data_IF_119516773802
#
_entry.id   IF_119516773802
#
_cell.length_a   1.000
_cell.length_b   1.000
_cell.length_c   1.000
_cell.angle_alpha   90.00
_cell.angle_beta   90.00
_cell.angle_gamma   90.00
#
_symmetry.space_group_name_H-M   'P 1'
#
loop_
_entity.id
_entity.type
_entity.pdbx_description
1 polymer ?
#
# COMPACT_ATOMS: atom_id res chain seq x y z
N UNK A 1 3.43 -4.81 7.81
CA UNK A 1 2.18 -5.10 7.45
C UNK A 1 1.22 -6.11 7.36
N UNK A 2 2.11 -7.62 7.20
CA UNK A 2 1.41 -8.65 7.00
C UNK A 2 0.95 -8.84 8.44
N UNK A 3 2.00 -8.70 9.80
CA UNK A 3 1.40 -9.28 11.62
C UNK A 3 0.53 -8.02 11.58
N UNK A 4 0.60 -6.54 11.41
CA UNK A 4 -0.05 -5.94 11.85
C UNK A 4 -0.08 -4.27 11.04
N UNK A 5 -1.28 -4.09 9.89
CA UNK A 5 -1.57 -2.80 9.40
C UNK A 5 -1.28 -1.52 10.65
N UNK A 6 -1.66 -1.55 12.06
CA UNK A 6 -1.46 -0.85 13.04
C UNK A 6 -0.47 -0.58 13.66
N UNK A 7 0.68 -1.46 13.56
CA UNK A 7 1.98 -1.28 14.52
C UNK A 7 2.37 -0.23 13.23
N UNK A 8 2.55 -0.69 12.17
CA UNK A 8 3.14 -0.20 10.83
C UNK A 8 2.70 1.77 11.25
N UNK A 9 1.20 2.04 10.87
CA UNK A 9 0.39 3.21 11.28
C UNK A 9 0.73 4.14 12.33
N UNK A 10 1.01 3.04 12.96
CA UNK A 10 1.41 3.94 14.70
C UNK A 10 3.11 4.29 14.96
N UNK A 11 4.03 3.72 14.22
CA UNK A 11 5.00 3.97 14.05
C UNK A 11 5.83 4.95 12.91
N UNK A 12 5.17 5.16 11.92
CA UNK A 12 5.58 5.75 10.66
C UNK A 12 5.38 7.41 11.05
N UNK A 13 6.40 7.77 10.59
CA UNK A 13 6.56 9.19 11.00
C UNK A 13 5.29 10.42 10.50
N UNK A 14 5.45 9.73 9.10
CA UNK A 14 3.66 11.07 8.53
C UNK A 14 2.65 10.70 8.90
N UNK A 15 2.41 9.40 9.40
CA UNK A 15 1.25 9.49 10.70
C UNK A 15 1.09 9.96 11.62
N UNK A 16 2.51 10.60 12.43
CA UNK A 16 2.82 10.93 13.52
C UNK A 16 2.45 12.17 13.37
N UNK A 17 3.32 13.05 12.13
CA UNK A 17 2.91 14.24 11.94
C UNK A 17 1.39 14.63 11.51
N UNK A 18 0.54 13.85 10.69
CA UNK A 18 -0.75 14.20 10.88
C UNK A 18 -1.82 14.41 11.82
N UNK A 19 -1.31 13.29 12.36
CA UNK A 19 -1.70 12.94 14.01
C UNK A 19 -1.69 14.55 15.03
N UNK A 20 -0.01 14.82 14.77
CA UNK A 20 -0.05 15.87 16.01
C UNK A 20 -0.42 17.08 15.55
N UNK A 21 -0.20 17.68 13.93
CA UNK A 21 -1.22 18.78 13.60
C UNK A 21 -2.51 18.49 13.82
N UNK A 22 -3.14 17.90 13.64
CA UNK A 22 -4.76 17.61 14.27
C UNK A 22 -4.78 17.61 15.58
N UNK A 23 -4.15 17.58 16.38
CA UNK A 23 -3.97 17.42 18.19
C UNK A 23 -3.93 19.04 18.40
N UNK A 24 -2.82 20.04 17.62
CA UNK A 24 -2.42 21.55 17.61
C UNK A 24 -3.05 22.06 17.25
N UNK A 25 -3.67 21.75 15.90
CA UNK A 25 -5.23 22.79 14.93
C UNK A 25 -6.41 23.21 16.28
N UNK A 26 -6.08 22.51 17.39
CA UNK A 26 -7.24 22.68 18.41
C UNK A 26 -8.68 23.44 18.22
N UNK A 27 -9.46 22.57 17.18
CA UNK A 27 -10.53 22.89 17.24
C UNK A 27 -10.94 24.21 16.30
N UNK A 28 -9.86 25.04 15.53
CA UNK A 28 -9.98 26.04 14.54
C UNK A 28 -11.18 25.66 13.60
N UNK A 29 -11.54 24.56 12.99
CA UNK A 29 -12.99 24.22 12.66
C UNK A 29 -13.69 22.78 12.95
N UNK A 30 -13.48 22.70 14.67
CA UNK A 30 -14.97 21.92 14.98
C UNK A 30 -15.76 22.81 15.73
N UNK A 31 -16.52 22.72 14.69
CA UNK A 31 -18.11 23.33 15.23
C UNK A 31 -18.52 21.72 15.83
N UNK A 32 -18.32 21.08 16.52
CA UNK A 32 -18.97 19.79 17.45
C UNK A 32 -20.60 19.65 17.12
N UNK A 33 -21.11 21.00 16.48
CA UNK A 33 -22.80 20.84 16.13
C UNK A 33 -23.10 20.30 14.46
N UNK A 34 -21.95 20.90 13.69
CA UNK A 34 -21.68 20.76 12.07
C UNK A 34 -21.19 18.84 11.61
N UNK A 35 -21.84 17.87 12.28
CA UNK A 35 -21.40 16.35 11.89
C UNK A 35 -20.50 16.53 10.69
N UNK A 36 -19.85 17.25 10.09
CA UNK A 36 -19.66 16.85 8.27
C UNK A 36 -17.84 17.40 8.11
N UNK A 37 -16.98 17.25 9.12
CA UNK A 37 -15.34 16.87 8.04
C UNK A 37 -15.43 15.66 7.99
N UNK A 38 -15.72 16.31 6.27
CA UNK A 38 -15.67 15.06 4.97
C UNK A 38 -14.37 14.71 5.02
N UNK A 39 -14.15 13.31 5.29
CA UNK A 39 -12.49 12.86 5.14
C UNK A 39 -11.96 13.18 3.84
N UNK A 40 -11.03 13.22 3.61
CA UNK A 40 -10.49 13.27 1.79
C UNK A 40 -11.33 11.84 1.04
N UNK A 41 -11.13 10.92 1.91
CA UNK A 41 -11.38 9.61 1.54
C UNK A 41 -12.62 9.74 0.44
N UNK A 42 -13.75 10.28 0.92
CA UNK A 42 -15.07 10.62 0.57
C UNK A 42 -14.90 11.33 -1.13
N UNK A 43 -13.77 11.80 -1.76
CA UNK A 43 -13.62 12.46 -3.01
C UNK A 43 -13.63 10.93 -3.84
N UNK A 44 -14.06 11.54 -5.03
CA UNK A 44 -14.17 10.06 -5.95
C UNK A 44 -12.46 10.27 -6.32
N UNK A 45 -11.80 9.08 -6.51
CA UNK A 45 -10.59 8.93 -7.03
C UNK A 45 -9.46 9.04 -5.60
N UNK A 46 -9.55 9.83 -5.03
CA UNK A 46 -8.15 9.86 -3.79
C UNK A 46 -7.61 8.64 -3.84
N UNK A 47 -7.89 7.38 -3.96
CA UNK A 47 -7.38 5.95 -4.04
C UNK A 47 -6.17 6.02 -5.47
N UNK A 48 -6.66 7.06 -6.70
CA UNK A 48 -5.84 6.82 -7.68
C UNK A 48 -4.80 7.67 -7.20
N UNK A 49 -4.79 9.11 -6.24
CA UNK A 49 -3.76 9.72 -5.73
C UNK A 49 -2.34 8.90 -5.07
N UNK A 50 -3.14 8.24 -4.49
CA UNK A 50 -2.01 7.15 -3.77
C UNK A 50 -1.22 6.20 -4.38
N UNK A 51 -2.25 6.26 -5.67
CA UNK A 51 -1.64 4.84 -6.35
C UNK A 51 -0.46 5.26 -7.65
N UNK A 52 -0.69 6.55 -8.11
CA UNK A 52 0.03 7.21 -8.46
C UNK A 52 1.41 8.10 -8.51
N UNK A 53 0.69 8.27 -6.86
CA UNK A 53 2.23 8.59 -5.75
C UNK A 53 2.85 7.25 -6.06
N UNK A 54 2.32 6.59 -5.25
CA UNK A 54 3.61 5.14 -5.45
C UNK A 54 4.03 4.84 -7.06
N UNK A 55 3.34 5.09 -7.75
CA UNK A 55 4.00 4.56 -8.88
C UNK A 55 5.20 5.05 -9.70
N UNK A 56 5.36 6.98 -8.97
CA UNK A 56 6.08 7.96 -9.56
C UNK A 56 7.52 7.80 -8.70
N UNK A 57 6.95 8.10 -7.04
CA UNK A 57 7.88 8.12 -6.42
C UNK A 57 8.56 6.87 -6.06
N UNK A 58 8.41 5.31 -6.47
CA UNK A 58 9.15 4.59 -5.79
C UNK A 58 10.18 4.44 -7.35
N UNK A 59 9.35 4.00 -8.45
CA UNK A 59 10.66 4.00 -9.00
C UNK A 59 11.89 5.63 -9.53
N UNK A 60 10.97 6.79 -9.07
CA UNK A 60 12.36 7.88 -9.04
C UNK A 60 13.53 7.69 -7.96
N UNK A 61 13.46 6.94 -7.21
CA UNK A 61 14.70 6.48 -6.37
C UNK A 61 15.69 5.68 -7.15
N UNK A 62 15.61 5.48 -8.38
CA UNK A 62 16.33 4.46 -8.95
C UNK A 62 17.11 5.57 -9.77
N UNK A 63 16.90 7.03 -10.07
CA UNK A 63 17.59 7.80 -11.48
C UNK A 63 17.25 9.13 -10.73
N UNK A 64 17.18 9.11 -9.44
CA UNK A 64 16.90 11.01 -8.84
C UNK A 64 17.44 10.65 -7.37
N UNK A 65 16.36 9.84 -6.37
CA UNK A 65 16.93 10.01 -5.21
C UNK A 65 17.76 9.24 -4.92
N UNK A 66 18.70 8.17 -5.10
CA UNK A 66 19.60 7.47 -4.96
C UNK A 66 20.94 8.64 -5.33
N UNK A 67 21.12 9.40 -6.40
CA UNK A 67 22.10 10.30 -6.76
C UNK A 67 21.63 12.02 -6.18
N UNK A 68 20.75 12.29 -6.44
CA UNK A 68 20.30 13.54 -5.50
C UNK A 68 19.48 13.50 -4.32
N UNK A 69 20.62 14.18 -3.20
CA UNK A 69 20.59 14.15 -1.52
C UNK A 69 19.17 15.52 -1.73
N UNK A 70 19.28 16.79 -2.19
CA UNK A 70 18.49 17.33 -2.61
C UNK A 70 17.43 17.51 -2.96
N UNK A 71 17.24 16.79 -3.73
CA UNK A 71 15.70 16.16 -4.48
C UNK A 71 14.86 15.04 -3.49
N UNK A 72 15.38 14.24 -3.14
CA UNK A 72 15.04 13.59 -1.71
C UNK A 72 14.61 14.24 -0.52
N UNK A 73 15.64 15.37 -0.02
CA UNK A 73 15.12 16.13 1.14
C UNK A 73 13.98 16.84 0.87
N UNK A 74 13.77 17.35 -0.34
CA UNK A 74 12.91 18.36 -0.96
C UNK A 74 11.03 17.66 -0.97
N UNK A 75 10.98 16.00 -1.61
CA UNK A 75 10.48 15.97 -1.46
C UNK A 75 9.78 14.92 -0.43
N UNK A 76 10.80 14.56 0.89
CA UNK A 76 10.31 14.08 1.97
C UNK A 76 9.69 15.30 2.72
N UNK A 77 10.46 16.66 2.63
CA UNK A 77 9.89 17.71 3.54
C UNK A 77 8.17 17.87 2.61
N UNK A 78 8.25 17.83 1.59
CA UNK A 78 7.13 18.24 0.54
C UNK A 78 6.40 17.33 1.21
N UNK A 79 6.08 15.94 0.98
CA UNK A 79 5.08 15.04 1.58
C UNK A 79 4.97 15.43 3.30
N UNK A 80 5.67 15.61 4.14
CA UNK A 80 5.38 15.99 5.60
C UNK A 80 4.78 17.09 5.90
N UNK A 81 5.13 18.03 5.32
CA UNK A 81 4.60 19.43 5.05
C UNK A 81 2.90 19.01 4.46
N UNK A 82 2.83 18.08 3.73
CA UNK A 82 1.79 17.87 3.20
C UNK A 82 0.59 16.91 4.43
N UNK A 83 1.27 15.99 4.71
CA UNK A 83 0.32 15.45 5.81
C UNK A 83 0.20 15.92 7.18
N UNK A 84 1.07 17.06 7.53
CA UNK A 84 0.51 18.33 8.31
C UNK A 84 -0.18 19.22 8.13
N UNK A 85 -0.70 19.39 7.09
CA UNK A 85 -1.42 20.76 6.12
C UNK A 85 -2.77 19.32 6.38
N UNK A 86 -2.93 18.28 5.69
CA UNK A 86 -4.02 17.19 5.70
C UNK A 86 -4.45 16.97 6.78
N UNK A 87 -3.21 16.99 7.93
CA UNK A 87 -3.67 16.84 9.35
C UNK A 87 -4.85 17.56 10.31
N UNK A 88 -4.41 19.38 9.77
CA UNK A 88 -4.48 20.32 9.96
C UNK A 88 -6.20 20.49 9.68
N UNK A 89 -6.55 19.84 8.59
CA UNK A 89 -7.85 20.07 7.39
C UNK A 89 -8.46 18.97 8.26
N UNK A 90 -8.28 17.94 8.33
CA UNK A 90 -8.62 16.83 8.21
C UNK A 90 -8.66 15.78 9.62
N UNK A 91 -10.07 15.41 10.09
CA UNK A 91 -9.94 14.23 11.23
C UNK A 91 -8.58 13.42 11.37
N UNK A 92 -7.96 12.85 12.12
CA UNK A 92 -6.93 11.93 12.24
C UNK A 92 -6.56 11.43 10.80
N UNK A 93 -6.34 10.36 10.64
CA UNK A 93 -5.67 9.49 9.41
C UNK A 93 -6.79 9.61 8.27
N UNK A 94 -7.86 10.66 8.71
CA UNK A 94 -9.17 10.65 7.29
C UNK A 94 -8.26 11.49 6.28
N UNK A 95 -7.30 12.91 6.20
CA UNK A 95 -6.94 13.48 5.17
C UNK A 95 -5.46 12.71 4.77
N UNK A 96 -4.54 12.67 5.63
CA UNK A 96 -3.44 11.90 4.53
C UNK A 96 -3.22 10.19 4.59
N UNK A 97 -3.14 9.64 5.96
CA UNK A 97 -3.21 8.26 5.69
C UNK A 97 -4.44 7.32 4.72
N UNK A 98 -5.28 8.03 4.81
CA UNK A 98 -6.15 6.49 4.35
C UNK A 98 -6.76 7.70 3.00
N UNK A 99 -6.51 8.72 2.59
CA UNK A 99 -6.29 9.00 1.40
C UNK A 99 -5.80 8.96 -0.07
N UNK A 100 -4.55 9.79 0.71
CA UNK A 100 -3.20 10.11 -0.86
C UNK A 100 -2.14 9.08 -0.30
N UNK A 101 -2.20 8.65 1.12
CA UNK A 101 -0.91 8.26 1.24
C UNK A 101 -0.21 7.24 0.23
N UNK A 102 1.05 7.22 -0.52
CA UNK A 102 1.61 6.25 -1.31
C UNK A 102 1.57 4.79 -0.99
N UNK A 103 1.72 4.48 0.06
CA UNK A 103 1.68 3.34 0.98
C UNK A 103 0.59 2.61 0.80
N UNK A 104 -0.48 3.23 0.99
CA UNK A 104 -1.77 2.97 1.55
C UNK A 104 -2.39 1.61 0.48
N UNK A 105 -1.97 1.97 -0.86
CA UNK A 105 -2.46 0.60 -2.03
C UNK A 105 -1.96 -0.56 -1.34
N UNK A 106 -0.49 -0.67 -1.10
CA UNK A 106 0.27 -1.77 -0.18
C UNK A 106 -0.17 -2.16 1.31
N UNK A 107 -0.40 -1.39 2.12
CA UNK A 107 -1.26 -1.35 3.24
C UNK A 107 -2.14 -2.26 3.13
N UNK A 108 -3.45 -1.73 2.45
CA UNK A 108 -4.49 -2.01 2.21
C UNK A 108 -3.94 -4.08 1.58
N UNK A 109 -3.33 -4.32 0.61
CA UNK A 109 -2.72 -5.46 -0.43
C UNK A 109 -2.86 -6.18 1.19
N UNK A 110 -1.31 -6.11 1.71
CA UNK A 110 -0.78 -7.15 3.07
C UNK A 110 -1.71 -7.44 4.25
N UNK A 111 -2.47 -5.83 4.29
CA UNK A 111 -2.82 -6.09 5.73
C UNK A 111 -4.21 -6.29 5.83
N UNK A 112 -5.23 -6.91 4.95
CA UNK A 112 -6.63 -7.66 4.65
C UNK A 112 -6.34 -8.59 5.76
N UNK A 113 -5.69 -9.30 6.05
CA UNK A 113 -5.55 -10.43 7.31
C UNK A 113 -5.01 -10.82 7.53
N UNK A 114 -4.23 -9.26 9.19
CA UNK A 114 -3.40 -9.19 9.66
C UNK A 114 -3.31 -10.58 10.99
N UNK A 115 -1.80 -10.96 10.85
CA UNK A 115 -1.95 -12.30 11.89
C UNK A 115 -1.97 -11.59 13.33
N UNK A 116 -1.64 -10.68 13.64
CA UNK A 116 -2.47 -9.90 14.76
C UNK A 116 -3.04 -8.31 14.43
N UNK A 117 -4.53 -8.72 15.25
CA UNK A 117 -5.65 -8.14 15.25
C UNK A 117 -5.70 -6.79 16.60
N UNK A 118 -4.85 -5.94 16.13
CA UNK A 118 -4.75 -5.07 17.04
C UNK A 118 -5.72 -3.51 16.45
N UNK A 119 -6.51 -3.13 17.61
CA UNK A 119 -7.51 -2.29 17.47
C UNK A 119 -6.85 -1.53 17.92
N UNK A 120 -7.04 0.19 17.46
CA UNK A 120 -6.87 1.52 17.58
C UNK A 120 -7.89 2.27 18.53
N UNK A 121 -7.57 2.01 19.86
CA UNK A 121 -8.18 2.76 20.70
C UNK A 121 -8.77 3.73 19.84
N UNK A 122 -7.95 5.04 19.54
CA UNK A 122 -8.44 6.62 18.87
C UNK A 122 -8.86 6.27 17.60
N UNK A 123 -9.06 5.42 17.12
CA UNK A 123 -10.16 5.40 15.98
C UNK A 123 -11.89 4.84 15.94
N UNK A 124 -11.74 3.64 17.79
CA UNK A 124 -12.97 3.16 18.23
C UNK A 124 -14.54 4.58 17.62
N UNK A 125 -13.89 5.85 18.14
CA UNK A 125 -15.17 6.82 18.22
C UNK A 125 -15.42 7.78 16.80
N UNK A 126 -14.12 6.99 15.79
CA UNK A 126 -14.32 7.73 14.89
C UNK A 126 -14.64 7.25 13.43
N UNK A 127 -15.96 6.69 13.42
CA UNK A 127 -16.85 6.01 12.04
C UNK A 127 -16.38 6.78 11.01
N UNK A 128 -15.45 7.88 10.90
CA UNK A 128 -15.58 8.40 9.53
C UNK A 128 -14.73 7.73 8.54
N UNK A 129 -13.83 7.17 8.54
CA UNK A 129 -12.99 6.18 7.80
C UNK A 129 -13.52 4.86 7.51
N UNK A 130 -14.54 4.38 8.28
CA UNK A 130 -15.35 3.12 8.14
C UNK A 130 -15.79 3.00 7.15
N UNK A 131 -16.52 4.51 6.61
CA UNK A 131 -17.35 4.39 5.07
C UNK A 131 -16.63 3.93 4.36
N UNK A 132 -15.47 4.12 4.02
CA UNK A 132 -14.28 3.76 2.86
C UNK A 132 -13.57 2.28 3.24
N UNK A 133 -13.69 1.44 4.06
CA UNK A 133 -12.65 0.25 4.44
C UNK A 133 -11.55 0.88 5.37
N UNK A 134 -11.89 1.35 6.97
CA UNK A 134 -10.66 1.76 7.24
C UNK A 134 -9.85 0.31 7.70
N UNK A 135 -8.07 0.60 7.76
CA UNK A 135 -7.43 -0.53 7.30
C UNK A 135 -7.15 -0.65 9.22
N UNK A 136 -7.53 0.05 10.10
CA UNK A 136 -7.04 0.29 11.43
C UNK A 136 -8.56 -0.33 12.07
N UNK A 137 -9.45 -0.63 11.48
CA UNK A 137 -10.80 -0.74 12.23
C UNK A 137 -11.40 -2.07 11.53
N UNK A 138 -11.11 -2.01 10.19
CA UNK A 138 -12.11 -3.22 9.65
C UNK A 138 -10.78 -3.63 8.65
N UNK A 139 -9.97 -4.47 8.67
CA UNK A 139 -8.66 -4.85 7.34
C UNK A 139 -9.79 -5.38 6.77
N UNK A 140 -10.44 -6.23 6.89
CA UNK A 140 -10.82 -7.31 5.62
C UNK A 140 -11.77 -6.57 4.79
N UNK A 141 -12.63 -5.42 5.22
CA UNK A 141 -13.38 -5.12 4.51
C UNK A 141 -12.75 -3.46 3.68
N UNK A 142 -11.04 -2.98 3.75
CA UNK A 142 -10.94 -1.99 2.96
C UNK A 142 -10.13 -2.54 1.85
N UNK A 143 -9.98 -3.37 1.20
CA UNK A 143 -10.33 -3.21 -0.13
C UNK A 143 -11.80 -3.89 -1.18
N UNK A 144 -12.54 -4.44 -0.29
CA UNK A 144 -14.79 -4.92 -0.69
C UNK A 144 -15.03 -3.05 -1.06
N UNK A 145 -14.44 -2.32 0.15
CA UNK A 145 -14.88 -1.39 0.42
C UNK A 145 -14.54 -0.22 -0.72
N UNK A 146 -13.41 -0.29 -1.31
CA UNK A 146 -12.85 1.01 -2.53
C UNK A 146 -13.02 -0.26 -3.93
N UNK A 147 -13.15 -1.13 -4.18
CA UNK A 147 -13.41 -2.12 -5.39
C UNK A 147 -15.11 -2.21 -5.59
N UNK A 148 -15.86 -1.84 -4.49
CA UNK A 148 -17.72 -1.23 -4.22
C UNK A 148 -18.07 -2.20 -4.75
N UNK A 149 -19.07 -2.10 -6.00
CA UNK A 149 -19.80 -2.80 -6.62
C UNK A 149 -19.11 -4.35 -7.27
N UNK A 150 -17.94 -4.08 -8.22
CA UNK A 150 -17.35 -4.73 -8.77
C UNK A 150 -17.05 -6.18 -8.39
N UNK A 151 -16.91 -6.09 -6.75
CA UNK A 151 -16.00 -7.15 -6.05
C UNK A 151 -16.84 -8.50 -5.97
N UNK A 152 -17.68 -8.74 -6.13
CA UNK A 152 -18.44 -10.58 -6.92
C UNK A 152 -18.49 -10.62 -8.15
N UNK A 153 -17.57 -9.87 -8.94
CA UNK A 153 -17.65 -9.65 -10.59
C UNK A 153 -16.22 -10.09 -11.35
N UNK A 154 -15.74 -10.49 -12.11
CA UNK A 154 -14.58 -10.14 -12.71
C UNK A 154 -14.50 -8.73 -12.96
N UNK A 155 -14.84 -8.01 -13.10
CA UNK A 155 -14.89 -6.54 -13.33
C UNK A 155 -14.03 -5.76 -12.31
N UNK A 156 -14.07 -6.41 -11.18
CA UNK A 156 -12.75 -5.98 -10.00
C UNK A 156 -11.81 -5.68 -10.46
N UNK A 157 -11.45 -6.15 -11.66
CA UNK A 157 -9.77 -5.54 -12.71
C UNK A 157 -10.03 -4.23 -13.37
N UNK A 158 -11.15 -3.79 -13.74
CA UNK A 158 -11.42 -2.89 -13.89
C UNK A 158 -11.37 -1.74 -13.02
N UNK A 159 -11.56 -2.21 -11.75
CA UNK A 159 -11.59 -1.05 -10.75
C UNK A 159 -9.89 0.00 -10.47
N UNK A 160 -9.89 0.57 -10.28
CA UNK A 160 -8.27 1.35 -10.08
C UNK A 160 -7.84 0.88 -9.16
N UNK A 161 -7.97 0.01 -7.89
CA UNK A 161 -7.57 -0.36 -7.08
C UNK A 161 -7.17 -1.99 -7.60
N UNK A 162 -8.57 -3.26 -8.55
CA UNK A 162 -8.33 -4.19 -8.69
C UNK A 162 -6.88 -4.15 -9.53
N UNK A 163 -6.82 -3.29 -10.75
CA UNK A 163 -5.96 -2.98 -11.47
C UNK A 163 -4.76 -2.73 -10.77
N UNK A 164 -4.54 -2.16 -9.90
CA UNK A 164 -2.97 -2.19 -9.10
C UNK A 164 -3.33 -3.25 -8.24
N UNK A 165 -3.67 -4.02 -7.95
CA UNK A 165 -3.28 -5.13 -7.28
C UNK A 165 -2.61 -6.35 -7.81
N UNK A 166 -3.41 -6.72 -9.37
CA UNK A 166 -3.17 -7.39 -10.24
C UNK A 166 -1.66 -6.82 -10.88
N UNK A 167 -1.58 -5.78 -11.26
CA UNK A 167 -0.24 -5.14 -11.64
C UNK A 167 1.03 -5.23 -10.77
N UNK A 168 0.48 -5.12 -9.75
CA UNK A 168 1.36 -4.86 -8.36
C UNK A 168 2.81 -5.85 -8.12
N UNK A 169 2.98 -7.25 -8.51
CA UNK A 169 3.73 -8.21 -9.08
C UNK A 169 4.63 -7.64 -9.95
N UNK A 170 4.16 -7.52 -10.84
CA UNK A 170 5.07 -6.97 -11.74
C UNK A 170 5.71 -5.80 -11.22
N UNK A 171 5.25 -4.89 -11.12
CA UNK A 171 5.87 -3.75 -10.18
C UNK A 171 7.37 -3.96 -9.39
N UNK A 172 7.08 -4.51 -8.51
CA UNK A 172 8.41 -5.50 -7.85
C UNK A 172 8.93 -6.13 -8.65
N UNK A 173 8.64 -6.74 -9.35
CA UNK A 173 9.39 -7.12 -10.57
C UNK A 173 10.60 -6.26 -11.31
N UNK A 174 9.42 -5.55 -12.09
CA UNK A 174 9.98 -4.23 -13.06
C UNK A 174 11.46 -3.56 -12.14
N UNK A 175 10.72 -2.81 -10.83
CA UNK A 175 11.65 -2.39 -9.86
C UNK A 175 12.85 -2.81 -9.64
N UNK A 176 12.52 -4.19 -9.20
CA UNK A 176 14.02 -5.07 -8.36
C UNK A 176 14.76 -5.20 -9.79
N UNK A 177 14.65 -5.58 -10.84
CA UNK A 177 15.42 -6.09 -11.92
C UNK A 177 16.34 -4.89 -12.63
N UNK A 178 16.23 -4.26 -12.13
CA UNK A 178 16.79 -2.55 -12.97
C UNK A 178 18.04 -2.04 -11.52
N UNK A 179 19.47 -1.95 -12.28
CA UNK A 179 20.15 -0.86 -11.64
C UNK A 179 19.70 0.18 -11.82
N UNK A 180 20.38 1.23 -10.72
CA UNK A 180 20.83 2.48 -10.16
C UNK A 180 21.38 3.31 -11.59
N UNK A 181 20.75 4.73 -11.60
CA UNK A 181 21.50 5.20 -12.76
C UNK A 181 20.72 6.72 -12.79
N UNK A 182 21.29 7.28 -13.81
CA UNK A 182 21.26 9.15 -13.84
C UNK A 182 20.15 9.26 -14.34
N UNK A 183 19.09 10.27 -14.45
CA UNK A 183 18.15 10.95 -14.81
C UNK A 183 17.84 11.15 -16.07
N UNK A 184 18.79 10.46 -16.77
CA UNK A 184 18.90 10.29 -18.70
C UNK A 184 18.10 8.98 -18.63
N UNK A 185 18.14 7.90 -17.84
CA UNK A 185 17.36 6.74 -17.67
C UNK A 185 15.92 6.78 -16.89
N UNK A 186 15.72 7.99 -16.99
CA UNK A 186 14.03 7.62 -16.20
C UNK A 186 13.01 7.39 -16.85
N UNK A 187 13.19 7.44 -18.57
CA UNK A 187 12.45 7.16 -19.38
C UNK A 187 12.12 4.89 -19.36
N UNK A 188 13.43 4.42 -19.49
CA UNK A 188 13.88 3.57 -19.12
C UNK A 188 13.37 2.83 -18.14
N UNK A 189 13.34 3.21 -16.96
CA UNK A 189 13.29 2.81 -16.01
C UNK A 189 11.54 2.80 -15.77
N UNK A 190 10.59 3.40 -15.86
CA UNK A 190 9.23 3.80 -16.02
C UNK A 190 8.66 3.17 -17.45
N UNK A 191 9.79 2.94 -18.80
CA UNK A 191 8.84 1.56 -19.54
C UNK A 191 9.55 0.07 -18.97
N UNK A 192 10.39 -0.21 -18.04
CA UNK A 192 10.80 -1.22 -17.87
C UNK A 192 9.50 -1.47 -16.79
N UNK A 193 9.16 -0.97 -15.79
CA UNK A 193 8.28 -0.85 -14.84
C UNK A 193 6.82 -1.08 -15.06
N UNK A 194 6.60 -0.43 -16.46
CA UNK A 194 5.15 -0.48 -17.10
C UNK A 194 4.92 -1.51 -18.02
N UNK A 195 6.40 -2.21 -18.71
CA UNK A 195 6.28 -3.57 -19.17
C UNK A 195 5.68 -4.68 -17.81
N UNK A 196 6.43 -4.77 -17.48
CA UNK A 196 6.31 -6.13 -16.05
C UNK A 196 5.25 -5.84 -15.23
N UNK A 197 4.23 -4.63 -15.19
CA UNK A 197 3.20 -4.15 -14.22
C UNK A 197 2.39 -5.11 -15.75
N UNK A 198 1.89 -4.44 -17.37
CA UNK A 198 1.40 -5.01 -18.13
C UNK A 198 1.00 -6.69 -18.55
N UNK A 199 2.50 -7.10 -17.94
CA UNK A 199 2.49 -8.69 -18.00
C UNK A 199 2.09 -9.28 -16.89
N UNK A 200 2.06 -8.75 -15.84
CA UNK A 200 1.30 -9.24 -14.60
C UNK A 200 -0.19 -8.58 -14.44
N UNK A 201 -0.22 -8.00 -15.18
CA UNK A 201 -1.89 -7.44 -15.21
C UNK A 201 -2.49 -8.44 -16.49
N UNK A 202 -2.33 -8.80 -17.61
CA UNK A 202 -2.75 -9.48 -18.22
C UNK A 202 -2.48 -10.74 -17.77
N UNK A 203 -1.73 -11.53 -17.30
CA UNK A 203 -1.26 -12.70 -16.22
C UNK A 203 -2.43 -13.05 -15.55
N UNK A 204 -3.07 -12.03 -14.54
CA UNK A 204 -3.82 -12.22 -13.87
C UNK A 204 -5.48 -12.34 -14.99
N UNK A 205 -5.16 -11.36 -15.40
CA UNK A 205 -6.42 -11.18 -16.02
C UNK A 205 -6.97 -12.73 -16.51
N UNK A 206 -6.27 -12.99 -17.72
CA UNK A 206 -5.84 -14.92 -18.01
C UNK A 206 -6.50 -15.57 -17.64
N UNK A 207 -5.67 -15.74 -16.00
CA UNK A 207 -6.45 -16.59 -14.72
C UNK A 207 -7.32 -16.50 -14.33
N UNK A 208 -7.44 -15.17 -14.11
CA UNK A 208 -9.22 -14.75 -13.47
C UNK A 208 -10.26 -15.48 -14.36
N UNK A 209 -10.04 -15.24 -15.93
CA UNK A 209 -11.07 -15.66 -16.50
C UNK A 209 -11.14 -17.63 -16.59
N UNK A 210 -10.11 -17.86 -17.17
CA UNK A 210 -10.03 -19.18 -17.29
C UNK A 210 -10.07 -20.09 -16.39
N UNK A 211 -9.96 -19.60 -14.56
CA UNK A 211 -10.18 -20.49 -13.14
C UNK A 211 -11.43 -19.73 -12.89
N UNK A 212 -12.10 -18.80 -13.08
CA UNK A 212 -13.35 -18.00 -12.84
C UNK A 212 -12.90 -17.82 -11.00
N UNK A 213 -11.68 -17.82 -10.88
CA UNK A 213 -11.27 -17.42 -9.63
C UNK A 213 -12.21 -16.18 -8.92
N UNK A 214 -12.40 -16.31 -7.40
CA UNK A 214 -12.96 -14.72 -6.66
C UNK A 214 -12.10 -13.89 -6.78
N UNK A 215 -12.58 -12.41 -6.67
CA UNK A 215 -11.61 -11.73 -6.06
C UNK A 215 -10.95 -11.53 -4.68
N UNK A 216 -10.94 -11.98 -3.68
CA UNK A 216 -10.86 -12.24 -2.56
C UNK A 216 -9.44 -13.15 -2.61
N UNK A 217 -9.84 -14.60 -3.25
CA UNK A 217 -8.91 -15.39 -3.27
C UNK A 217 -7.71 -14.46 -3.82
N UNK A 218 -7.81 -14.20 -5.28
CA UNK A 218 -7.40 -13.80 -6.29
C UNK A 218 -6.08 -11.78 -5.93
N UNK A 219 -6.83 -11.42 -4.67
CA UNK A 219 -6.33 -10.80 -4.04
C UNK A 219 -5.41 -11.26 -3.20
N UNK A 220 -5.53 -12.68 -2.33
CA UNK A 220 -4.62 -12.70 -1.53
C UNK A 220 -3.60 -13.39 -2.04
N UNK A 221 -3.75 -14.02 -3.38
CA UNK A 221 -2.27 -14.60 -3.74
C UNK A 221 -1.66 -13.89 -4.40
N UNK A 222 -2.42 -12.45 -5.08
CA UNK A 222 -1.23 -11.58 -5.47
C UNK A 222 -0.51 -11.09 -4.35
N UNK A 223 -1.23 -10.59 -3.26
CA UNK A 223 -0.26 -10.18 -2.25
C UNK A 223 0.95 -11.09 -1.74
N UNK A 224 0.52 -12.59 -1.63
CA UNK A 224 1.73 -13.40 -1.07
C UNK A 224 2.59 -13.51 -2.27
N UNK A 225 2.73 -13.83 -3.51
CA UNK A 225 3.52 -13.40 -4.69
C UNK A 225 4.02 -12.09 -4.63
N UNK A 226 3.64 -11.17 -4.62
CA UNK A 226 4.19 -9.82 -4.47
C UNK A 226 4.66 -9.14 -3.13
N UNK A 227 4.91 -10.54 -1.73
CA UNK A 227 5.54 -10.23 -0.62
C UNK A 227 7.07 -11.37 -1.14
N UNK A 228 6.80 -12.13 -1.37
CA UNK A 228 7.29 -13.48 -1.74
C UNK A 228 8.79 -12.79 -2.62
N UNK A 229 8.06 -12.09 -3.97
CA UNK A 229 8.98 -11.29 -5.14
C UNK A 229 9.58 -10.11 -3.81
N UNK A 230 9.40 -9.42 -3.18
CA UNK A 230 9.82 -8.40 -3.22
C UNK A 230 10.50 -8.72 -2.04
N UNK A 231 10.64 -9.97 -1.11
CA UNK A 231 11.78 -10.46 -0.40
C UNK A 231 12.84 -11.40 -0.98
N UNK A 232 12.53 -12.01 -1.98
CA UNK A 232 13.54 -12.60 -2.96
C UNK A 232 14.73 -11.60 -3.78
N UNK A 233 13.97 -10.54 -4.20
CA UNK A 233 14.78 -9.71 -4.34
C UNK A 233 15.83 -8.99 -3.10
N UNK A 234 15.09 -8.45 -2.43
CA UNK A 234 15.33 -7.61 -1.23
C UNK A 234 16.04 -8.34 -0.19
N UNK A 235 16.09 -9.92 0.14
CA UNK A 235 17.17 -10.53 0.58
C UNK A 235 18.63 -9.93 0.53
N UNK A 236 18.94 -10.33 -1.09
CA UNK A 236 20.28 -9.79 -1.26
C UNK A 236 20.87 -8.65 -1.00
N UNK A 237 20.26 -7.35 -1.28
CA UNK A 237 20.39 -5.90 -1.00
C UNK A 237 20.12 -5.64 0.35
N UNK A 238 19.71 -6.70 1.52
CA UNK A 238 19.73 -6.37 2.80
C UNK A 238 21.38 -7.02 3.17
N UNK A 239 21.58 -8.54 2.56
CA UNK A 239 22.62 -9.27 2.93
C UNK A 239 23.90 -8.67 3.13
N UNK A 240 23.99 -7.61 1.26
CA UNK A 240 25.04 -6.72 0.80
C UNK A 240 25.15 -5.76 1.64
N UNK A 241 24.04 -4.89 2.06
CA UNK A 241 24.36 -3.83 3.04
C UNK A 241 25.04 -4.19 4.28
N UNK A 242 25.06 -5.05 4.54
CA UNK A 242 25.86 -5.74 6.02
C UNK A 242 27.00 -7.00 5.60
N UNK A 243 27.62 -6.95 4.40
CA UNK A 243 28.78 -7.50 4.12
C UNK A 243 28.38 -9.05 4.38
N UNK A 244 27.44 -9.55 4.57
CA UNK A 244 26.80 -11.02 5.11
C UNK A 244 26.08 -12.54 3.87
N UNK A 245 26.96 -11.97 2.92
CA UNK A 245 25.96 -12.74 2.15
C UNK A 245 26.19 -14.27 1.81
N UNK A 246 25.10 -15.19 1.17
CA UNK A 246 25.20 -16.37 1.32
C UNK A 246 23.93 -16.92 2.01
N UNK A 247 24.47 -17.60 3.47
CA UNK A 247 23.39 -18.56 4.45
C UNK A 247 22.58 -17.27 4.60
N UNK A 248 22.69 -16.06 5.15
CA UNK A 248 22.05 -15.55 5.54
C UNK A 248 20.83 -14.90 4.34
N UNK A 249 21.14 -14.86 3.68
CA UNK A 249 20.66 -14.56 1.80
C UNK A 249 19.07 -15.64 2.00
N UNK A 250 19.77 -16.75 2.02
CA UNK A 250 19.05 -17.94 2.06
C UNK A 250 17.79 -17.86 3.15
N UNK A 251 18.31 -17.88 4.66
CA UNK A 251 17.25 -17.41 5.66
C UNK A 251 16.51 -16.89 5.62
N UNK A 252 16.75 -15.30 4.91
CA UNK A 252 15.79 -14.11 4.27
C UNK A 252 14.73 -14.83 3.67
N UNK A 253 15.19 -15.72 2.47
CA UNK A 253 14.10 -16.17 1.41
C UNK A 253 13.10 -17.05 2.09
N UNK A 254 13.71 -17.66 3.08
CA UNK A 254 13.15 -19.16 3.68
C UNK A 254 12.16 -18.61 4.84
N UNK A 255 12.67 -17.59 5.75
CA UNK A 255 11.45 -17.30 6.40
C UNK A 255 10.51 -16.28 6.14
N UNK A 256 10.50 -15.54 5.04
CA UNK A 256 9.95 -14.96 4.14
C UNK A 256 8.99 -15.76 3.45
N UNK A 257 9.29 -16.32 3.17
CA UNK A 257 8.45 -17.81 2.08
C UNK A 257 7.31 -18.45 3.34
N UNK A 258 8.20 -18.71 4.37
CA UNK A 258 6.97 -19.67 5.35
C UNK A 258 6.52 -18.58 5.95
N UNK A 259 6.37 -17.56 6.42
CA UNK A 259 5.53 -16.30 6.41
C UNK A 259 4.49 -16.20 5.78
N UNK A 260 4.50 -16.19 4.25
CA UNK A 260 3.35 -16.00 3.38
C UNK A 260 2.74 -16.90 3.02
N UNK A 261 3.60 -18.68 3.34
CA UNK A 261 2.58 -19.57 3.42
C UNK A 261 1.85 -19.34 4.53
N UNK A 262 2.30 -19.11 6.03
CA UNK A 262 1.36 -19.43 7.06
C UNK A 262 0.24 -18.06 6.49
N UNK A 263 0.85 -16.68 6.41
CA UNK A 263 -0.33 -15.76 6.45
C UNK A 263 -1.92 -16.57 5.51
N UNK A 264 -0.71 -17.05 3.92
CA UNK A 264 -1.96 -17.82 3.14
C UNK A 264 -2.61 -18.97 3.68
N UNK A 265 -2.38 -19.16 4.33
CA UNK A 265 -2.98 -20.51 4.40
C UNK A 265 -4.28 -20.09 5.55
N UNK A 266 -3.78 -19.02 6.40
CA UNK A 266 -4.91 -18.20 7.38
C UNK A 266 -5.92 -17.49 6.68
N UNK A 267 -5.28 -16.76 5.30
CA UNK A 267 -6.14 -15.87 4.84
C UNK A 267 -7.58 -16.15 3.42
N UNK A 268 -6.94 -17.31 3.54
CA UNK A 268 -7.64 -18.19 1.98
C UNK A 268 -9.38 -19.10 2.53
N UNK A 269 -9.00 -19.57 4.03
CA UNK A 269 -10.27 -20.20 4.63
C UNK A 269 -11.30 -19.08 5.21
N UNK A 270 -10.92 -17.44 5.17
CA UNK A 270 -11.28 -16.47 5.90
C UNK A 270 -12.45 -15.67 4.44
N UNK A 271 -11.98 -15.72 3.27
CA UNK A 271 -12.47 -15.56 2.39
C UNK A 271 -13.57 -15.94 1.54
N UNK A 272 -14.76 -15.34 1.48
CA UNK A 272 -16.18 -15.96 0.95
C UNK A 272 -15.69 -16.66 -0.39
N UNK A 273 -15.86 -18.03 -0.77
CA UNK A 273 -15.99 -18.48 -2.19
C UNK A 273 -17.15 -17.90 -2.45
N UNK A 274 -17.20 -16.81 -3.34
CA UNK A 274 -18.73 -16.57 -3.85
C UNK A 274 -18.10 -16.42 -5.54
#
# INVERSE_FOLDING_TARGET
>A
LLISPAIWRNVCPLATLNILSNRSSGNIFSDRSSGRRLGLTLLPGAELIGIALLLVLVPARRFLFNEDGLALAITVATVALLALVLGAVFQFKAGFCNAICPVLPVERLYGQHPLLQLSDSRCVPCQRCTMRGCLDLGPAQSIPAVVGRSWGSSRWLLSPYGAFAAAFPGFVVGYSTLNDGQLARAGDVYMNVALWMAVSYLGVVLVTVVLRASAGLMINLLAAVAFGLYYWFAAEAITNAFDIAGIPTLMIRVTAGLLVLYWLARAVPRTPIR
#
